data_IF_948249856789
#
_entry.id   IF_948249856789
#
_cell.length_a   1.000
_cell.length_b   1.000
_cell.length_c   1.000
_cell.angle_alpha   90.00
_cell.angle_beta   90.00
_cell.angle_gamma   90.00
#
_symmetry.space_group_name_H-M   'P 1'
#
loop_
_entity.id
_entity.type
_entity.pdbx_description
1 polymer ?
#
# COMPACT_ATOMS: atom_id res chain seq x y z
N UNK A 1 -16.67 24.76 18.97
CA UNK A 1 -17.08 24.75 17.37
C UNK A 1 -15.79 23.48 17.25
N UNK A 2 -15.46 22.39 16.92
CA UNK A 2 -14.11 21.98 16.84
C UNK A 2 -14.27 21.57 14.93
N UNK A 3 -13.14 21.89 14.55
CA UNK A 3 -13.08 21.35 12.77
C UNK A 3 -12.58 19.65 12.98
N UNK A 4 -13.26 19.17 11.76
CA UNK A 4 -13.16 17.51 11.98
C UNK A 4 -11.22 17.48 11.27
N UNK A 5 -10.93 18.59 10.78
CA UNK A 5 -9.74 18.56 10.87
C UNK A 5 -8.58 19.59 11.41
N UNK A 6 -7.74 18.35 11.69
CA UNK A 6 -6.64 19.02 12.72
C UNK A 6 -5.34 20.04 12.45
N UNK A 7 -5.13 19.60 10.83
CA UNK A 7 -3.97 20.21 10.07
C UNK A 7 -4.62 20.64 8.36
N UNK A 8 -3.69 21.68 7.86
CA UNK A 8 -3.54 21.22 6.32
C UNK A 8 -3.10 19.93 5.89
N UNK A 9 -3.77 19.79 4.75
CA UNK A 9 -3.07 18.68 3.54
C UNK A 9 -1.70 18.42 3.21
N UNK A 10 -0.58 17.79 3.41
CA UNK A 10 0.64 17.75 2.47
C UNK A 10 0.57 17.20 1.52
N UNK A 11 1.21 17.54 0.35
CA UNK A 11 1.12 16.74 -0.77
C UNK A 11 2.34 17.32 -1.66
N UNK A 12 3.09 16.27 -1.94
CA UNK A 12 4.56 16.01 -2.39
C UNK A 12 4.71 15.50 -4.21
N UNK A 13 5.01 15.67 -4.74
CA UNK A 13 5.45 14.87 -6.28
C UNK A 13 6.63 13.83 -5.74
N UNK A 14 5.85 12.45 -6.24
CA UNK A 14 6.86 11.08 -6.46
C UNK A 14 7.17 11.65 -7.72
N UNK A 15 8.45 11.69 -7.56
CA UNK A 15 9.25 11.75 -8.99
C UNK A 15 9.94 10.47 -9.62
N UNK A 16 10.28 10.00 -8.48
CA UNK A 16 11.47 8.55 -8.58
C UNK A 16 10.52 7.47 -8.82
N UNK A 17 10.39 6.35 -9.07
CA UNK A 17 9.76 5.03 -9.73
C UNK A 17 10.11 4.48 -8.01
N UNK A 18 11.09 4.24 -7.84
CA UNK A 18 11.19 3.76 -6.26
C UNK A 18 10.16 3.96 -5.21
N UNK A 19 10.01 5.28 -5.50
CA UNK A 19 9.45 6.09 -4.40
C UNK A 19 7.74 5.56 -4.25
N UNK A 20 7.46 5.61 -5.52
CA UNK A 20 5.95 5.20 -5.37
C UNK A 20 5.53 3.89 -4.53
N UNK A 21 6.50 2.71 -5.13
CA UNK A 21 6.41 1.65 -4.61
C UNK A 21 6.39 1.48 -2.60
N UNK A 22 7.16 2.26 -2.45
CA UNK A 22 7.98 2.52 -1.04
C UNK A 22 6.56 3.30 -0.56
N UNK A 23 6.11 4.38 -0.96
CA UNK A 23 4.56 5.22 -0.55
C UNK A 23 3.77 4.26 -0.36
N UNK A 24 3.65 3.31 -1.24
CA UNK A 24 2.20 2.15 -1.42
C UNK A 24 2.67 1.46 -0.29
N UNK A 25 3.91 0.48 0.08
CA UNK A 25 4.38 0.01 1.29
C UNK A 25 4.05 0.51 3.14
N UNK A 26 4.11 1.97 2.77
CA UNK A 26 3.94 2.91 4.11
C UNK A 26 2.37 2.75 4.38
N UNK A 27 1.55 3.14 2.94
CA UNK A 27 0.19 3.63 3.50
C UNK A 27 -0.45 2.42 3.86
N UNK A 28 0.04 1.18 3.25
CA UNK A 28 -0.91 -0.28 3.42
C UNK A 28 0.28 -1.05 4.92
N UNK A 29 1.09 -0.48 5.18
CA UNK A 29 1.54 -0.59 6.78
C UNK A 29 1.14 0.00 7.96
N UNK A 30 0.74 1.49 7.76
CA UNK A 30 0.29 1.89 8.27
C UNK A 30 -0.80 1.96 9.53
N UNK A 31 -1.67 1.03 8.56
CA UNK A 31 -2.81 0.66 9.98
C UNK A 31 -1.99 -0.68 11.30
N UNK A 32 -0.99 -1.21 10.73
CA UNK A 32 -0.27 -1.75 11.28
C UNK A 32 0.80 -1.35 12.40
N UNK A 33 0.99 -0.41 11.71
CA UNK A 33 1.78 0.57 12.51
C UNK A 33 1.22 1.20 13.91
N UNK A 34 -0.56 1.89 13.32
CA UNK A 34 -1.39 2.73 14.05
C UNK A 34 -1.93 1.56 15.51
N UNK A 35 -1.42 0.28 15.12
CA UNK A 35 -2.13 -0.76 15.89
C UNK A 35 -3.83 -1.37 15.95
N UNK A 36 -3.78 -0.91 14.54
CA UNK A 36 -5.08 -1.32 13.96
C UNK A 36 -5.45 -2.35 13.42
N UNK A 37 -4.49 -3.27 13.01
CA UNK A 37 -4.43 -4.16 12.49
C UNK A 37 -3.25 -4.89 12.88
N UNK A 38 -3.29 -6.77 13.04
CA UNK A 38 -2.25 -7.66 12.91
C UNK A 38 -1.42 -7.35 11.96
N UNK A 39 -2.18 -7.68 10.89
CA UNK A 39 -1.59 -7.72 9.34
C UNK A 39 -2.20 -6.61 8.22
N UNK A 40 -1.17 -6.24 7.13
CA UNK A 40 -1.46 -5.42 5.81
C UNK A 40 -2.93 -6.19 5.23
N UNK A 41 -3.18 -7.87 5.35
CA UNK A 41 -4.84 -8.18 4.96
C UNK A 41 -5.54 -8.00 5.60
N UNK A 42 -5.66 -7.62 7.13
CA UNK A 42 -6.36 -7.88 8.34
C UNK A 42 -7.28 -6.03 8.45
N UNK A 43 -6.96 -5.04 7.59
CA UNK A 43 -7.64 -3.82 7.24
C UNK A 43 -7.96 -3.45 5.67
N UNK A 44 -9.16 -3.41 6.32
CA UNK A 44 -10.07 -3.77 4.64
C UNK A 44 -10.11 -2.53 3.93
N UNK A 45 -9.79 -1.46 4.31
CA UNK A 45 -9.93 -0.09 3.95
C UNK A 45 -8.54 0.85 3.31
N UNK A 46 -7.73 -0.39 2.74
CA UNK A 46 -6.50 -0.14 2.10
C UNK A 46 -6.83 -1.11 0.52
N UNK A 47 -5.62 -0.76 -0.21
CA UNK A 47 -5.79 -0.86 -1.46
C UNK A 47 -5.26 -2.83 -1.49
N UNK A 48 -3.94 -2.98 -0.12
CA UNK A 48 -3.16 -4.28 -0.48
C UNK A 48 -4.18 -5.12 -0.65
N UNK A 49 -5.30 -5.27 -0.16
CA UNK A 49 -5.95 -7.01 -0.59
C UNK A 49 -6.16 -6.87 -1.99
N UNK A 50 -6.72 -5.96 -2.52
CA UNK A 50 -6.80 -5.82 -4.07
C UNK A 50 -5.70 -6.64 -4.70
N UNK A 51 -4.41 -5.57 -4.12
CA UNK A 51 -3.34 -5.69 -4.75
C UNK A 51 -2.87 -7.67 -5.06
N UNK A 52 -2.80 -7.97 -3.69
CA UNK A 52 -2.52 -9.41 -3.49
C UNK A 52 -3.70 -10.22 -3.45
N UNK A 53 -4.84 -9.83 -4.40
CA UNK A 53 -5.64 -10.82 -5.04
C UNK A 53 -6.68 -11.09 -3.93
N UNK A 54 -6.62 -10.64 -2.76
CA UNK A 54 -7.39 -10.98 -1.80
C UNK A 54 -9.00 -10.03 -1.29
N UNK A 55 -9.21 -9.63 -2.92
CA UNK A 55 -10.57 -9.08 -2.88
C UNK A 55 -10.41 -8.23 -4.67
N UNK A 56 -11.83 -8.70 -5.07
CA UNK A 56 -11.99 -8.63 -6.55
C UNK A 56 -12.73 -7.33 -6.51
N UNK A 57 -12.65 -6.34 -5.91
CA UNK A 57 -12.87 -4.82 -6.22
C UNK A 57 -12.26 -4.44 -7.71
N UNK A 58 -12.69 -3.98 -8.52
CA UNK A 58 -11.69 -3.31 -9.79
C UNK A 58 -11.32 -1.61 -9.58
N UNK A 59 -11.49 -2.05 -8.50
CA UNK A 59 -11.22 -0.07 -8.05
C UNK A 59 -9.51 0.42 -8.15
N UNK A 60 -8.66 -0.61 -8.25
CA UNK A 60 -7.30 0.01 -9.13
C UNK A 60 -6.80 0.36 -10.47
N UNK A 61 -6.55 1.46 -10.72
CA UNK A 61 -5.57 1.35 -11.88
C UNK A 61 -4.32 1.01 -11.10
N UNK A 62 -3.65 0.00 -12.10
CA UNK A 62 -2.22 -0.99 -11.78
C UNK A 62 -1.51 0.03 -12.36
N UNK A 63 -0.40 0.41 -11.22
CA UNK A 63 0.69 1.21 -12.18
C UNK A 63 1.57 0.56 -12.62
N UNK A 64 2.19 0.90 -14.28
CA UNK A 64 3.56 0.07 -14.34
C UNK A 64 4.28 -0.88 -14.04
N UNK A 65 4.99 0.21 -12.82
CA UNK A 65 5.84 -0.58 -11.87
C UNK A 65 5.48 -1.63 -11.22
N UNK A 66 3.92 -1.81 -10.66
CA UNK A 66 3.48 -2.75 -10.07
C UNK A 66 3.60 -4.00 -10.75
N UNK A 67 3.10 -3.11 -12.44
CA UNK A 67 2.98 -4.64 -13.25
C UNK A 67 3.90 -5.02 -13.70
N UNK A 68 5.16 -4.33 -13.36
CA UNK A 68 6.60 -4.84 -13.43
C UNK A 68 7.20 -6.11 -12.48
N UNK A 69 6.70 -5.94 -11.53
CA UNK A 69 6.94 -6.85 -10.24
C UNK A 69 6.94 -8.30 -10.71
N UNK A 70 6.25 -8.71 -11.45
CA UNK A 70 5.91 -10.16 -12.26
C UNK A 70 5.07 -10.57 -13.46
N UNK A 71 5.95 -11.44 -13.93
CA UNK A 71 5.45 -11.84 -15.19
C UNK A 71 3.74 -12.12 -15.71
N UNK A 72 3.27 -12.40 -14.39
CA UNK A 72 1.88 -12.71 -14.34
C UNK A 72 1.32 -12.24 -13.07
N UNK A 73 -0.24 -12.61 -12.94
CA UNK A 73 -1.15 -12.17 -11.52
C UNK A 73 -0.62 -12.94 -10.75
N UNK A 74 -0.18 -14.09 -10.58
CA UNK A 74 0.70 -14.69 -9.26
C UNK A 74 1.69 -14.09 -9.01
N UNK A 75 2.58 -14.28 -9.95
CA UNK A 75 4.39 -14.22 -10.16
C UNK A 75 4.22 -12.44 -8.88
N UNK A 76 3.09 -11.45 -9.81
CA UNK A 76 2.84 -9.97 -9.43
C UNK A 76 2.48 -9.95 -7.66
N UNK A 77 1.64 -10.41 -7.46
CA UNK A 77 0.43 -10.32 -5.70
C UNK A 77 2.09 -10.97 -4.93
N UNK A 78 2.85 -11.89 -5.90
CA UNK A 78 3.45 -12.77 -4.72
C UNK A 78 4.88 -11.86 -3.86
N UNK A 79 5.63 -11.10 -4.95
CA UNK A 79 6.39 -9.94 -5.24
C UNK A 79 6.15 -8.71 -4.63
N UNK A 80 4.72 -8.10 -4.23
CA UNK A 80 4.15 -7.22 -4.00
C UNK A 80 4.28 -7.36 -2.81
N UNK A 81 3.44 -8.99 -1.96
CA UNK A 81 2.97 -9.54 -0.76
C UNK A 81 4.31 -9.59 -0.33
N UNK A 82 5.65 -10.08 -0.47
CA UNK A 82 7.00 -9.89 0.34
C UNK A 82 7.54 -8.57 -0.09
N UNK A 83 7.73 -7.82 -1.04
CA UNK A 83 7.74 -6.74 -0.98
C UNK A 83 7.00 -5.58 0.42
N UNK A 84 6.25 -5.80 0.83
CA UNK A 84 5.26 -5.00 1.67
C UNK A 84 5.94 -5.88 3.09
N UNK A 85 5.79 -7.08 3.01
CA UNK A 85 6.59 -7.64 4.08
C UNK A 85 8.14 -7.28 4.39
N UNK A 86 8.97 -7.48 3.50
CA UNK A 86 10.16 -6.70 3.91
C UNK A 86 10.19 -5.23 4.47
N UNK A 87 8.95 -4.65 4.45
CA UNK A 87 9.48 -3.52 5.11
C UNK A 87 9.32 -3.02 6.68
N UNK A 88 10.57 -3.45 6.96
CA UNK A 88 10.73 -3.05 8.39
C UNK A 88 10.28 -1.92 8.87
N UNK A 89 9.39 -1.80 10.08
CA UNK A 89 9.66 -0.51 11.02
C UNK A 89 10.77 -0.41 11.50
N UNK A 90 11.19 0.93 10.69
CA UNK A 90 12.35 1.72 11.81
C UNK A 90 11.58 2.37 12.85
N UNK A 91 12.14 2.15 14.22
CA UNK A 91 11.64 2.62 15.21
C UNK A 91 11.42 4.27 15.32
#
# INVERSE_FOLDING_TARGET
MGSIWEARFKSRVIDEERYLLECCRYIELNPVRARLAQAACDYPWSSYRERVGLAQAQMLDLHPLYMAMGHDDAARRAAYAGFVQAGTFDA
#
